data_IF_707971055246
#
_entry.id   IF_707971055246
#
_cell.length_a   1.000
_cell.length_b   1.000
_cell.length_c   1.000
_cell.angle_alpha   90.00
_cell.angle_beta   90.00
_cell.angle_gamma   90.00
#
_symmetry.space_group_name_H-M   'P 1'
#
loop_
_entity.id
_entity.type
_entity.pdbx_description
1 polymer ?
#
# COMPACT_ATOMS: atom_id res chain seq x y z
N UNK A 1 -22.38 36.82 -38.94
CA UNK A 1 -22.51 36.88 -37.69
C UNK A 1 -21.44 35.56 -37.00
N UNK A 2 -20.66 35.10 -37.29
CA UNK A 2 -19.31 35.58 -36.32
C UNK A 2 -19.16 35.56 -34.93
N UNK A 3 -19.07 35.00 -33.71
CA UNK A 3 -18.33 34.99 -32.81
C UNK A 3 -19.20 35.46 -31.32
N UNK A 4 -19.84 34.56 -31.32
CA UNK A 4 -20.13 34.66 -29.37
C UNK A 4 -19.88 33.21 -28.67
N UNK A 5 -18.67 32.35 -29.37
CA UNK A 5 -17.16 32.29 -28.60
C UNK A 5 -17.82 31.79 -27.07
N UNK A 6 -17.84 30.62 -27.09
CA UNK A 6 -16.66 29.73 -26.61
C UNK A 6 -16.61 30.49 -24.57
N UNK A 7 -17.60 30.98 -24.02
CA UNK A 7 -17.78 31.40 -22.38
C UNK A 7 -18.99 31.03 -21.65
N UNK A 8 -18.49 29.44 -20.96
CA UNK A 8 -19.24 29.35 -20.45
C UNK A 8 -19.75 27.53 -19.97
N UNK A 9 -18.74 26.61 -21.05
CA UNK A 9 -17.96 26.04 -19.48
C UNK A 9 -17.29 26.47 -18.31
N UNK A 10 -18.58 26.20 -17.69
CA UNK A 10 -18.64 26.12 -16.11
C UNK A 10 -19.61 25.99 -15.34
N UNK A 11 -19.90 25.38 -14.46
CA UNK A 11 -20.79 24.91 -13.50
C UNK A 11 -22.30 24.38 -13.18
N UNK A 12 -22.51 23.44 -12.92
CA UNK A 12 -23.38 22.58 -12.98
C UNK A 12 -23.81 21.16 -13.27
N UNK A 13 -22.31 20.53 -13.03
CA UNK A 13 -22.48 19.55 -12.88
C UNK A 13 -22.74 19.28 -11.21
N UNK A 14 -24.14 18.33 -11.40
CA UNK A 14 -24.16 17.30 -9.99
C UNK A 14 -25.48 16.97 -10.10
N UNK A 15 -26.19 15.76 -10.96
CA UNK A 15 -27.03 15.21 -10.26
C UNK A 15 -27.42 13.61 -11.38
N UNK A 16 -27.18 12.43 -10.62
CA UNK A 16 -28.03 11.15 -11.34
C UNK A 16 -27.26 10.89 -12.63
N UNK A 17 -26.03 10.33 -12.53
CA UNK A 17 -25.80 9.06 -13.32
C UNK A 17 -24.66 8.24 -12.84
N UNK A 18 -24.58 7.63 -11.78
CA UNK A 18 -23.88 6.71 -10.77
C UNK A 18 -24.24 5.05 -11.50
N UNK A 19 -24.71 4.85 -12.32
CA UNK A 19 -25.29 3.17 -12.73
C UNK A 19 -23.88 2.69 -13.99
N UNK A 20 -23.52 1.57 -13.04
CA UNK A 20 -22.74 0.52 -13.57
C UNK A 20 -21.16 0.81 -13.83
N UNK A 21 -20.69 0.47 -12.49
CA UNK A 21 -19.37 -0.12 -11.99
C UNK A 21 -20.09 -1.16 -11.49
N UNK A 22 -20.34 -2.01 -12.28
CA UNK A 22 -20.14 -4.00 -12.21
C UNK A 22 -19.08 -4.28 -11.10
N UNK A 23 -18.88 -3.67 -9.74
CA UNK A 23 -18.02 -4.89 -9.50
C UNK A 23 -18.36 -6.21 -9.51
N UNK A 24 -17.87 -6.84 -10.39
CA UNK A 24 -18.34 -8.53 -9.91
C UNK A 24 -17.96 -8.83 -8.83
N UNK A 25 -19.21 -8.95 -7.83
CA UNK A 25 -19.36 -9.82 -6.38
C UNK A 25 -18.29 -10.94 -6.72
N UNK A 26 -17.13 -11.49 -6.17
CA UNK A 26 -16.26 -12.39 -6.07
C UNK A 26 -15.78 -11.92 -4.34
N UNK A 27 -16.62 -12.11 -3.84
CA UNK A 27 -16.46 -12.63 -2.40
C UNK A 27 -17.19 -13.73 -2.09
N UNK A 28 -16.60 -14.64 -2.82
CA UNK A 28 -16.84 -15.72 -2.75
C UNK A 28 -15.43 -16.85 -2.18
N UNK A 29 -15.43 -16.56 -1.19
CA UNK A 29 -14.04 -17.17 -0.50
C UNK A 29 -13.97 -17.60 1.08
N UNK A 30 -14.54 -18.15 1.69
CA UNK A 30 -15.11 -18.74 2.84
C UNK A 30 -14.44 -17.99 3.97
N UNK A 31 -15.19 -17.63 5.40
CA UNK A 31 -14.80 -17.07 6.73
C UNK A 31 -13.96 -17.23 6.47
N UNK A 32 -13.04 -16.85 6.52
CA UNK A 32 -11.13 -16.93 6.67
C UNK A 32 -10.73 -15.61 7.01
N UNK A 33 -10.54 -15.56 8.64
CA UNK A 33 -10.02 -14.43 9.62
C UNK A 33 -8.92 -13.62 8.64
N UNK A 34 -9.68 -12.33 8.33
CA UNK A 34 -8.67 -11.56 7.16
C UNK A 34 -7.03 -11.35 7.99
N UNK A 35 -6.82 -11.62 9.56
CA UNK A 35 -5.92 -11.29 10.23
C UNK A 35 -4.62 -12.71 9.79
N UNK A 36 -5.56 -13.88 9.76
CA UNK A 36 -4.79 -14.86 9.45
C UNK A 36 -4.43 -15.64 8.43
N UNK A 37 -4.88 -14.76 7.51
CA UNK A 37 -4.55 -14.62 5.65
C UNK A 37 -3.25 -13.90 5.28
N UNK A 38 -3.74 -12.52 6.42
CA UNK A 38 -2.65 -11.72 6.52
C UNK A 38 -1.00 -11.67 7.29
N UNK A 39 -1.58 -12.93 7.91
CA UNK A 39 -0.02 -13.38 8.76
C UNK A 39 0.33 -14.41 7.61
N UNK A 40 -0.41 -15.36 6.79
CA UNK A 40 0.26 -16.23 5.73
C UNK A 40 0.88 -15.42 4.57
N UNK A 41 0.33 -14.07 4.70
CA UNK A 41 0.66 -13.72 3.41
C UNK A 41 2.11 -12.90 3.83
N UNK A 42 2.09 -12.87 4.81
CA UNK A 42 3.75 -12.38 5.43
C UNK A 42 4.78 -13.11 5.40
N UNK A 43 4.00 -13.99 6.12
CA UNK A 43 5.36 -15.61 6.06
C UNK A 43 5.55 -15.86 4.76
N UNK A 44 4.54 -15.90 3.23
CA UNK A 44 5.12 -15.99 2.28
C UNK A 44 5.69 -14.81 1.52
N UNK A 45 5.67 -14.25 2.01
CA UNK A 45 6.53 -12.52 1.79
C UNK A 45 7.89 -12.75 2.00
N UNK A 46 8.40 -13.68 3.17
CA UNK A 46 9.50 -13.46 4.05
C UNK A 46 10.31 -14.71 3.30
N UNK A 47 9.62 -15.78 2.62
CA UNK A 47 10.11 -16.59 1.94
C UNK A 47 10.68 -16.43 1.29
N UNK A 48 9.52 -15.43 0.27
CA UNK A 48 9.92 -14.89 -1.24
C UNK A 48 11.14 -14.21 -1.28
N UNK A 49 11.45 -13.14 -0.07
CA UNK A 49 12.27 -12.24 0.16
C UNK A 49 13.44 -13.17 0.69
N UNK A 50 13.81 -13.98 1.28
CA UNK A 50 14.67 -14.58 1.35
C UNK A 50 15.42 -15.52 0.31
N UNK A 51 14.39 -15.49 -0.64
CA UNK A 51 14.63 -15.99 -2.14
C UNK A 51 15.57 -14.87 -3.27
N UNK A 52 15.15 -13.63 -2.75
CA UNK A 52 16.00 -12.96 -3.39
C UNK A 52 14.99 -12.26 -4.11
N UNK A 53 13.85 -12.44 -4.32
CA UNK A 53 12.55 -11.89 -5.31
C UNK A 53 11.84 -10.67 -4.79
N UNK A 54 12.74 -9.97 -4.57
CA UNK A 54 12.08 -8.72 -3.39
C UNK A 54 11.34 -7.67 -3.47
N UNK A 55 10.89 -7.50 -4.90
CA UNK A 55 9.76 -7.00 -5.38
C UNK A 55 8.40 -7.65 -5.30
N UNK A 56 8.66 -9.00 -5.34
CA UNK A 56 7.69 -10.01 -4.83
C UNK A 56 6.85 -10.08 -3.62
N UNK A 57 8.00 -10.20 -2.84
CA UNK A 57 8.00 -10.08 -1.11
C UNK A 57 7.03 -8.52 -0.36
N UNK A 58 7.35 -7.25 -1.30
CA UNK A 58 6.94 -6.03 -1.17
C UNK A 58 5.50 -6.09 -1.52
N UNK A 59 4.93 -6.60 -2.70
CA UNK A 59 3.25 -7.14 -3.14
C UNK A 59 2.54 -7.77 -1.99
N UNK A 60 3.44 -8.76 -1.61
CA UNK A 60 2.62 -9.67 -0.42
C UNK A 60 2.69 -8.97 1.03
N UNK A 61 3.58 -8.23 1.34
CA UNK A 61 3.07 -7.15 2.46
C UNK A 61 2.48 -6.15 2.09
N UNK A 62 2.08 -5.88 1.11
CA UNK A 62 1.33 -4.51 0.60
C UNK A 62 -0.08 -5.61 0.89
N UNK A 63 -0.32 -6.57 0.65
CA UNK A 63 -1.38 -7.71 0.71
C UNK A 63 -1.46 -7.66 2.01
N UNK A 64 -0.77 -8.53 3.09
CA UNK A 64 -0.83 -8.11 3.94
C UNK A 64 -1.57 -7.51 4.89
N UNK A 65 -0.69 -6.20 4.97
CA UNK A 65 -1.44 -4.72 5.26
C UNK A 65 -2.72 -4.17 5.01
N UNK A 66 -2.75 -4.58 3.82
CA UNK A 66 -4.54 -4.40 3.38
C UNK A 66 -5.41 -5.59 4.05
N UNK A 67 -4.94 -6.50 4.27
CA UNK A 67 -6.27 -7.84 5.40
C UNK A 67 -5.85 -7.30 6.55
N UNK A 68 -4.38 -6.48 7.36
CA UNK A 68 -4.53 -5.99 8.72
C UNK A 68 -3.59 -4.71 8.73
N UNK A 69 -4.49 -3.75 8.79
CA UNK A 69 -3.89 -2.16 8.90
C UNK A 69 -3.10 -2.04 10.62
N UNK A 70 -3.70 -2.74 11.34
CA UNK A 70 -3.52 -2.82 12.64
C UNK A 70 -1.93 -3.25 13.17
N UNK A 71 -1.18 -3.91 11.82
CA UNK A 71 0.23 -4.42 12.02
C UNK A 71 1.17 -3.39 11.39
N UNK A 72 1.33 -2.08 11.31
CA UNK A 72 2.51 -1.87 10.85
C UNK A 72 3.60 -2.22 10.73
N UNK A 73 4.03 -3.54 10.94
CA UNK A 73 5.23 -4.33 11.07
C UNK A 73 5.33 -4.75 9.37
N UNK A 74 4.62 -4.70 8.65
CA UNK A 74 4.17 -5.25 7.43
C UNK A 74 4.20 -4.09 6.19
N UNK A 75 4.63 -2.83 6.91
CA UNK A 75 5.08 -1.59 6.33
C UNK A 75 6.56 -1.35 6.04
N UNK A 76 7.27 -1.79 6.92
CA UNK A 76 8.42 -2.13 7.66
C UNK A 76 9.23 -3.04 6.33
N UNK A 77 8.62 -4.40 6.57
CA UNK A 77 8.76 -5.36 5.42
C UNK A 77 8.74 -5.37 3.99
N UNK A 78 7.76 -4.30 3.63
CA UNK A 78 7.38 -3.31 2.24
C UNK A 78 8.57 -2.74 2.11
N UNK A 79 8.87 -1.51 3.02
CA UNK A 79 9.75 -0.92 2.68
C UNK A 79 11.24 -1.33 2.67
N UNK A 80 11.74 -2.55 3.76
CA UNK A 80 13.08 -2.99 3.53
C UNK A 80 12.99 -4.26 1.79
N UNK A 81 11.83 -4.88 1.36
CA UNK A 81 11.67 -5.42 0.31
C UNK A 81 11.92 -4.47 -0.86
N UNK A 82 11.49 -3.16 -1.13
CA UNK A 82 11.30 -2.13 -1.69
C UNK A 82 13.01 -1.53 -1.98
N UNK A 83 13.48 -1.45 -1.12
CA UNK A 83 15.26 -0.91 -0.81
C UNK A 83 15.81 -2.02 -1.55
N UNK A 84 16.00 -3.44 -1.39
CA UNK A 84 16.65 -4.49 -1.85
C UNK A 84 16.16 -4.71 -3.45
N UNK A 85 15.23 -4.30 -3.59
CA UNK A 85 14.69 -4.09 -5.27
C UNK A 85 15.16 -2.94 -5.68
N UNK A 86 16.19 -2.09 -5.04
CA UNK A 86 16.90 -0.65 -5.85
C UNK A 86 15.90 -0.02 -6.04
N UNK A 87 14.45 0.13 -5.48
CA UNK A 87 13.19 0.81 -5.67
C UNK A 87 12.95 2.15 -4.22
N UNK A 88 14.05 3.04 -4.51
CA UNK A 88 14.07 3.49 -3.00
C UNK A 88 13.41 4.58 -2.85
N UNK A 89 12.36 5.22 -3.75
CA UNK A 89 11.25 6.11 -3.69
C UNK A 89 10.35 5.15 -3.28
N UNK A 90 9.95 3.79 -3.54
CA UNK A 90 8.70 2.99 -2.62
C UNK A 90 9.25 2.62 -1.23
N UNK A 91 10.69 2.46 -1.33
CA UNK A 91 11.41 2.18 0.21
C UNK A 91 11.00 3.08 0.87
N UNK A 92 11.29 4.84 0.62
CA UNK A 92 11.12 5.34 1.30
C UNK A 92 9.29 5.69 1.59
N UNK A 93 8.70 5.79 0.45
CA UNK A 93 7.74 5.94 0.79
C UNK A 93 6.53 4.93 2.05
N UNK A 94 7.35 3.92 1.84
CA UNK A 94 6.47 2.76 2.57
C UNK A 94 6.92 3.26 4.19
N UNK A 95 8.03 3.78 4.39
CA UNK A 95 8.74 3.80 5.28
C UNK A 95 8.20 5.27 6.45
N UNK A 96 8.14 5.89 5.44
CA UNK A 96 7.46 7.41 6.00
C UNK A 96 6.18 7.21 6.26
N UNK A 97 5.06 6.67 5.65
CA UNK A 97 3.85 5.74 5.92
C UNK A 97 3.83 5.23 7.55
N UNK A 98 4.95 3.81 7.66
CA UNK A 98 5.14 3.64 8.83
C UNK A 98 5.63 4.12 10.21
N UNK A 99 6.26 5.34 9.59
CA UNK A 99 6.33 6.65 11.36
C UNK A 99 5.51 6.77 11.32
N UNK A 100 4.80 7.52 10.26
CA UNK A 100 3.17 8.07 10.28
C UNK A 100 2.47 7.80 11.57
N UNK A 101 2.19 5.91 11.26
CA UNK A 101 0.76 5.70 11.94
C UNK A 101 1.68 5.19 13.61
N UNK A 102 2.59 5.33 13.34
CA UNK A 102 3.34 4.44 15.01
C UNK A 102 3.70 5.23 16.28
N UNK A 103 3.84 5.11 17.48
CA UNK A 103 4.21 6.32 18.30
C UNK A 103 6.01 6.82 18.09
N UNK A 104 6.09 7.72 18.03
CA UNK A 104 7.71 7.84 17.99
C UNK A 104 8.55 7.32 18.65
N UNK A 105 8.33 6.55 19.74
CA UNK A 105 8.83 6.24 20.92
C UNK A 105 9.23 4.28 20.84
N UNK A 106 8.33 4.07 19.59
CA UNK A 106 8.00 2.59 19.10
C UNK A 106 9.45 1.94 18.97
N UNK A 107 9.94 0.70 19.43
CA UNK A 107 11.13 0.55 18.67
C UNK A 107 11.13 -0.02 17.24
N UNK A 108 9.92 -0.06 16.94
CA UNK A 108 9.64 -0.12 15.33
C UNK A 108 10.29 1.43 14.45
N UNK A 109 10.09 2.29 15.39
CA UNK A 109 9.98 3.88 14.37
C UNK A 109 11.54 4.16 14.33
N UNK A 110 12.53 3.49 15.90
CA UNK A 110 13.76 3.51 15.23
C UNK A 110 14.53 2.66 14.06
N UNK A 111 13.76 1.68 14.02
CA UNK A 111 13.98 0.71 12.69
C UNK A 111 14.20 1.12 11.34
N UNK A 112 12.52 2.05 11.49
CA UNK A 112 12.34 2.28 10.31
C UNK A 112 13.37 3.87 9.77
N UNK A 113 13.21 4.31 10.87
CA UNK A 113 14.27 5.69 10.90
C UNK A 113 16.18 5.51 10.23
N UNK A 114 16.47 4.38 10.97
CA UNK A 114 17.27 3.76 10.54
C UNK A 114 17.38 2.92 8.88
N UNK A 115 16.62 2.40 8.33
CA UNK A 115 16.60 1.74 7.30
C UNK A 115 16.18 3.44 6.43
N UNK A 116 15.55 3.90 6.57
CA UNK A 116 15.35 5.06 5.84
C UNK A 116 16.37 6.20 5.20
N UNK A 117 17.38 5.98 6.38
CA UNK A 117 18.59 6.63 6.10
C UNK A 117 19.39 6.06 5.62
N UNK A 118 19.34 4.80 5.12
CA UNK A 118 20.10 4.20 4.46
C UNK A 118 19.92 3.77 2.63
N UNK A 119 18.12 4.41 2.49
CA UNK A 119 17.61 4.42 1.47
C UNK A 119 18.23 5.83 0.54
N UNK A 120 19.43 5.25 -0.08
CA UNK A 120 20.58 6.91 -0.49
C UNK A 120 18.97 7.13 -1.49
#
# INVERSE_FOLDING_TARGET
>A
MRKAVRRLALVLALAACVAKVTLPSSASAAAANPVKEAEKLAAAARTVYESGQFAAAAELYRKAYRLNPAKPDYLYGVGKSEQKAGRAAQAKAALEQLLALIPADDPLAERARKALAEVA
#
